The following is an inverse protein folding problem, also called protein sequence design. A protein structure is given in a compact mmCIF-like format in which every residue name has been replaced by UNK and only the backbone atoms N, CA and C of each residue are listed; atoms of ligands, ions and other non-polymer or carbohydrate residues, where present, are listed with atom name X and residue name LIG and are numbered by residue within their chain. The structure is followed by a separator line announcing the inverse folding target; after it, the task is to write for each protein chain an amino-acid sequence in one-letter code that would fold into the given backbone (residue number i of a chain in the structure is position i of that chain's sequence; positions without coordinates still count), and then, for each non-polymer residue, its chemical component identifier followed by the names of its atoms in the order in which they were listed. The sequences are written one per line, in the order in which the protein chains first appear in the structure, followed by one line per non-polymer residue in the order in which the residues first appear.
data_IF_308609537901
#
_entry.id   IF_308609537901
#
_cell.length_a   1.000
_cell.length_b   1.000
_cell.length_c   1.000
_cell.angle_alpha   90.00
_cell.angle_beta   90.00
_cell.angle_gamma   90.00
#
_symmetry.space_group_name_H-M   'P 1'
#
loop_
_entity.id
_entity.type
_entity.pdbx_description
1 polymer ?
#
# COMPACT_ATOMS: atom_id res chain seq x y z
N UNK A 1 -14.75 13.02 -7.23
CA UNK A 1 -14.55 11.72 -6.46
C UNK A 1 -14.56 11.19 -7.76
N UNK A 2 -13.48 10.25 -7.59
CA UNK A 2 -13.43 8.55 -8.26
C UNK A 2 -13.61 7.31 -7.53
N UNK A 3 -14.53 6.45 -8.24
CA UNK A 3 -14.23 5.31 -7.74
C UNK A 3 -14.41 4.21 -8.60
N UNK A 4 -13.37 3.43 -8.04
CA UNK A 4 -12.74 2.22 -9.14
C UNK A 4 -13.63 0.91 -8.15
N UNK A 5 -14.57 0.12 -8.75
CA UNK A 5 -15.48 -1.14 -8.39
C UNK A 5 -14.65 -2.10 -9.83
N UNK A 6 -13.98 -3.49 -9.07
CA UNK A 6 -13.91 -4.12 -10.05
C UNK A 6 -13.94 -5.82 -9.60
N UNK A 7 -15.35 -6.26 -9.70
CA UNK A 7 -15.99 -7.60 -9.44
C UNK A 7 -15.50 -8.52 -10.48
N UNK A 8 -15.04 -8.01 -12.09
CA UNK A 8 -14.91 -9.11 -12.93
C UNK A 8 -13.68 -8.75 -13.78
N UNK A 9 -12.63 -9.92 -13.61
CA UNK A 9 -11.39 -9.22 -14.49
C UNK A 9 -11.44 -10.55 -16.20
N UNK A 10 -10.52 -9.55 -16.80
CA UNK A 10 -10.68 -10.66 -18.37
C UNK A 10 -10.03 -12.13 -17.85
N UNK A 11 -9.12 -11.86 -16.66
CA UNK A 11 -8.40 -12.73 -16.33
C UNK A 11 -9.16 -14.29 -15.86
N UNK A 12 -10.69 -14.03 -16.08
CA UNK A 12 -11.58 -15.17 -15.64
C UNK A 12 -12.01 -15.39 -14.31
N UNK A 13 -13.19 -15.84 -14.28
CA UNK A 13 -14.13 -16.75 -13.09
C UNK A 13 -12.74 -16.51 -11.93
N UNK A 14 -11.89 -17.39 -11.82
CA UNK A 14 -11.09 -17.40 -10.82
C UNK A 14 -10.81 -15.57 -9.96
N UNK A 15 -11.18 -15.03 -10.98
CA UNK A 15 -10.65 -13.67 -10.21
C UNK A 15 -11.87 -12.83 -10.13
N UNK A 16 -12.68 -13.60 -10.12
CA UNK A 16 -14.52 -12.54 -9.91
C UNK A 16 -14.14 -12.22 -8.47
N UNK A 17 -14.58 -11.09 -8.33
CA UNK A 17 -14.93 -10.80 -6.84
C UNK A 17 -16.47 -10.08 -6.48
N UNK A 18 -16.86 -10.52 -5.56
CA UNK A 18 -18.48 -9.62 -4.83
C UNK A 18 -18.11 -8.36 -4.35
N UNK A 19 -18.71 -7.52 -4.42
CA UNK A 19 -18.88 -6.06 -3.72
C UNK A 19 -17.88 -5.13 -3.95
N UNK A 20 -16.61 -4.91 -4.86
CA UNK A 20 -16.14 -3.65 -5.15
C UNK A 20 -17.31 -2.70 -6.15
N UNK A 21 -17.59 -3.65 -7.06
CA UNK A 21 -18.81 -2.88 -7.95
C UNK A 21 -19.55 -1.62 -6.62
N UNK A 22 -20.24 -2.37 -5.67
CA UNK A 22 -21.50 -2.39 -4.79
C UNK A 22 -20.66 -1.59 -4.09
N UNK A 23 -19.64 -1.59 -3.04
CA UNK A 23 -18.75 -0.60 -2.66
C UNK A 23 -18.77 0.64 -3.02
N UNK A 24 -18.21 1.06 -4.49
CA UNK A 24 -17.86 2.40 -5.13
C UNK A 24 -19.20 3.00 -5.55
N UNK A 25 -20.48 2.18 -5.65
CA UNK A 25 -21.67 2.67 -5.92
C UNK A 25 -22.40 3.60 -4.41
N UNK A 26 -21.75 2.79 -3.37
CA UNK A 26 -21.64 3.43 -2.29
C UNK A 26 -21.28 4.09 -1.59
N UNK A 27 -20.16 4.58 -1.91
CA UNK A 27 -19.12 5.73 -1.78
C UNK A 27 -20.01 6.44 -2.65
N UNK A 28 -20.17 6.77 -4.03
CA UNK A 28 -20.64 7.88 -4.76
C UNK A 28 -22.28 8.06 -4.30
N UNK A 29 -23.12 7.40 -3.94
CA UNK A 29 -24.47 7.64 -2.91
C UNK A 29 -23.98 8.96 -1.74
N UNK A 30 -23.33 8.16 -1.01
CA UNK A 30 -22.83 8.96 0.18
C UNK A 30 -22.23 10.61 -0.02
N UNK A 31 -21.16 10.38 -1.02
CA UNK A 31 -20.65 11.72 -1.61
C UNK A 31 -21.91 12.53 -2.20
N UNK A 32 -22.76 12.28 -2.89
CA UNK A 32 -23.65 12.78 -3.77
C UNK A 32 -24.68 13.22 -2.42
N UNK A 33 -25.50 12.78 -1.60
CA UNK A 33 -25.84 13.22 -0.19
C UNK A 33 -25.43 14.16 0.61
N UNK A 34 -23.76 14.20 0.47
CA UNK A 34 -22.80 14.91 0.88
C UNK A 34 -22.93 16.12 0.29
N UNK A 35 -23.36 17.00 -0.87
CA UNK A 35 -23.23 17.60 -1.34
C UNK A 35 -22.41 18.16 -2.44
N UNK A 36 -21.58 16.88 -2.75
CA UNK A 36 -20.86 16.60 -4.00
C UNK A 36 -21.53 16.61 -5.30
N UNK A 37 -21.67 17.73 -6.39
CA UNK A 37 -22.07 17.85 -7.12
C UNK A 37 -22.09 16.32 -8.10
N UNK A 38 -22.81 15.84 -9.11
CA UNK A 38 -23.08 14.60 -8.78
C UNK A 38 -22.36 13.97 -10.57
N UNK A 39 -21.81 15.30 -11.50
CA UNK A 39 -20.89 15.31 -12.56
C UNK A 39 -19.26 15.39 -12.09
N UNK A 40 -18.98 15.67 -10.88
CA UNK A 40 -17.82 15.24 -10.38
C UNK A 40 -18.20 13.95 -9.68
N UNK A 41 -18.22 13.17 -10.06
CA UNK A 41 -18.18 11.95 -9.41
C UNK A 41 -17.91 10.38 -10.15
N UNK A 42 -17.09 10.42 -10.47
CA UNK A 42 -16.89 9.46 -11.77
C UNK A 42 -16.68 7.82 -11.22
N UNK A 43 -17.62 7.17 -12.03
CA UNK A 43 -17.42 5.51 -11.32
C UNK A 43 -16.73 4.63 -12.51
N UNK A 44 -15.75 4.03 -12.59
CA UNK A 44 -14.91 3.05 -12.93
C UNK A 44 -15.36 1.79 -12.80
N UNK A 45 -16.48 0.94 -13.40
CA UNK A 45 -16.76 -0.17 -13.12
C UNK A 45 -16.41 -1.29 -13.78
N UNK A 46 -16.37 -2.84 -13.51
CA UNK A 46 -16.64 -3.85 -13.96
C UNK A 46 -17.24 -4.59 -13.66
N UNK A 47 -18.45 -5.51 -13.40
CA UNK A 47 -18.93 -5.04 -14.96
C UNK A 47 -20.07 -3.96 -14.80
N UNK A 48 -20.58 -3.22 -15.61
CA UNK A 48 -21.09 -2.32 -15.97
C UNK A 48 -22.26 -2.48 -14.54
N UNK A 49 -23.02 -1.47 -13.94
CA UNK A 49 -23.74 -1.78 -12.91
C UNK A 49 -25.20 -1.50 -13.87
N UNK A 50 -26.51 -1.80 -13.05
CA UNK A 50 -27.60 -1.82 -13.73
C UNK A 50 -27.59 0.06 -13.56
N UNK A 51 -28.24 0.52 -14.26
CA UNK A 51 -28.43 2.15 -14.14
C UNK A 51 -29.32 2.66 -13.16
N UNK A 52 -30.50 1.86 -12.85
CA UNK A 52 -31.13 2.25 -11.58
C UNK A 52 -30.47 2.36 -10.21
N UNK A 53 -29.61 1.87 -10.17
CA UNK A 53 -28.75 1.67 -8.94
C UNK A 53 -27.89 2.76 -8.54
N UNK A 54 -27.66 3.73 -9.82
CA UNK A 54 -26.44 5.05 -10.00
C UNK A 54 -27.15 6.18 -9.69
N UNK A 55 -26.61 6.88 -8.47
CA UNK A 55 -27.57 8.12 -8.60
C UNK A 55 -27.39 8.67 -9.86
N UNK A 56 -28.67 9.28 -10.04
CA UNK A 56 -28.79 10.79 -11.14
C UNK A 56 -27.57 11.79 -11.37
N UNK A 57 -27.31 11.73 -12.83
CA UNK A 57 -25.43 12.66 -13.38
C UNK A 57 -24.49 11.92 -13.00
N UNK A 58 -24.80 10.86 -11.98
CA UNK A 58 -22.78 10.37 -11.82
C UNK A 58 -22.29 9.51 -13.01
N UNK A 59 -20.89 10.05 -13.44
CA UNK A 59 -20.16 9.76 -14.67
C UNK A 59 -20.14 7.95 -14.65
N UNK A 60 -20.33 7.07 -15.50
CA UNK A 60 -20.15 5.74 -15.27
C UNK A 60 -19.66 4.85 -16.47
N UNK A 61 -18.15 4.84 -16.36
CA UNK A 61 -16.88 3.91 -17.49
C UNK A 61 -16.79 2.56 -16.93
N UNK A 62 -16.22 2.22 -17.86
CA UNK A 62 -15.26 0.85 -17.92
C UNK A 62 -14.04 1.37 -16.70
N UNK A 63 -13.70 0.04 -16.43
CA UNK A 63 -12.65 -0.04 -15.59
C UNK A 63 -11.33 -0.63 -16.34
N UNK A 64 -11.50 -0.54 -17.74
CA UNK A 64 -10.34 -1.18 -17.95
C UNK A 64 -9.21 0.06 -17.88
N UNK A 65 -7.80 -0.64 -18.25
CA UNK A 65 -6.58 0.37 -18.36
C UNK A 65 -6.84 1.49 -19.23
N UNK A 66 -7.13 1.51 -20.39
CA UNK A 66 -7.05 2.71 -21.09
C UNK A 66 -7.88 3.82 -20.55
N UNK A 67 -9.42 3.33 -20.06
CA UNK A 67 -10.57 4.26 -19.52
C UNK A 67 -9.66 4.73 -18.60
N UNK A 68 -9.17 4.40 -17.41
CA UNK A 68 -8.56 4.66 -16.02
C UNK A 68 -7.88 5.40 -16.08
N UNK A 69 -6.59 5.41 -17.39
CA UNK A 69 -5.72 5.86 -17.72
C UNK A 69 -5.96 7.25 -17.99
N UNK A 70 -7.20 7.83 -19.06
CA UNK A 70 -7.58 8.70 -19.43
C UNK A 70 -8.11 9.80 -18.54
N UNK A 71 -9.15 8.88 -17.73
CA UNK A 71 -9.99 9.73 -16.58
C UNK A 71 -8.88 10.09 -15.21
N UNK A 72 -7.58 9.56 -14.93
CA UNK A 72 -6.69 9.78 -14.08
C UNK A 72 -5.54 10.66 -14.66
N UNK A 73 -5.20 10.89 -15.89
CA UNK A 73 -3.94 11.33 -16.41
C UNK A 73 -4.49 12.26 -17.33
N UNK A 74 -5.25 12.29 -17.90
CA UNK A 74 -5.60 13.48 -18.82
C UNK A 74 -6.97 14.15 -18.25
N UNK A 75 -8.37 13.87 -17.58
CA UNK A 75 -9.10 15.07 -17.61
C UNK A 75 -9.04 15.15 -16.25
N UNK A 76 -8.59 14.94 -15.19
CA UNK A 76 -8.59 15.03 -13.77
C UNK A 76 -7.52 16.22 -13.63
N UNK A 77 -6.48 16.42 -14.43
CA UNK A 77 -5.44 17.15 -14.14
C UNK A 77 -6.17 18.83 -14.90
N UNK A 78 -7.00 18.53 -15.67
CA UNK A 78 -7.84 19.82 -15.83
C UNK A 78 -8.51 20.30 -15.15
N UNK A 79 -9.49 19.12 -14.25
CA UNK A 79 -10.25 19.99 -13.36
C UNK A 79 -9.66 21.05 -12.66
N UNK A 80 -10.50 22.19 -12.16
CA UNK A 80 -10.36 23.25 -11.46
C UNK A 80 -10.96 23.01 -9.54
N UNK A 81 -10.47 22.05 -8.90
CA UNK A 81 -10.96 22.07 -7.58
C UNK A 81 -9.85 22.09 -6.79
N UNK A 82 -9.91 21.79 -5.64
CA UNK A 82 -8.97 21.65 -4.31
C UNK A 82 -8.97 20.62 -3.42
N UNK A 83 -9.93 19.61 -3.71
CA UNK A 83 -10.17 17.86 -3.10
C UNK A 83 -10.45 17.32 -4.45
N UNK A 84 -9.40 15.86 -4.39
CA UNK A 84 -9.51 14.76 -4.76
C UNK A 84 -9.86 13.76 -3.64
N UNK A 85 -10.77 13.05 -4.42
CA UNK A 85 -11.41 11.50 -3.33
C UNK A 85 -10.89 10.45 -4.65
N UNK A 86 -9.92 9.32 -4.11
CA UNK A 86 -9.87 8.14 -4.89
C UNK A 86 -10.14 6.84 -3.88
N UNK A 87 -11.18 6.14 -4.30
CA UNK A 87 -11.72 4.96 -4.29
C UNK A 87 -11.60 3.86 -4.87
N UNK A 88 -10.87 3.11 -4.83
CA UNK A 88 -10.11 1.50 -5.21
C UNK A 88 -10.34 0.28 -4.75
N UNK A 89 -11.54 -0.27 -4.84
CA UNK A 89 -11.87 -1.61 -4.39
C UNK A 89 -11.37 -2.86 -6.06
N UNK A 90 -10.98 -3.72 -5.48
CA UNK A 90 -10.32 -5.09 -6.13
C UNK A 90 -9.18 -5.32 -5.80
N UNK A 91 -8.59 -6.24 -7.11
CA UNK A 91 -7.79 -7.02 -7.08
C UNK A 91 -6.33 -6.40 -6.47
N UNK A 92 -5.19 -6.01 -6.14
CA UNK A 92 -3.86 -5.71 -5.85
C UNK A 92 -2.83 -6.81 -5.29
N UNK A 93 -1.69 -6.61 -5.46
CA UNK A 93 -0.55 -6.69 -5.38
C UNK A 93 0.83 -6.24 -4.52
N UNK A 94 1.98 -6.74 -4.67
CA UNK A 94 3.05 -6.10 -4.18
C UNK A 94 3.77 -6.22 -5.38
N UNK A 95 4.78 -6.11 -6.20
CA UNK A 95 5.95 -6.56 -6.49
C UNK A 95 6.77 -7.03 -6.57
N UNK A 96 7.63 -7.28 -6.78
CA UNK A 96 9.25 -7.33 -7.12
C UNK A 96 10.66 -6.24 -6.35
N UNK A 97 9.39 -5.34 -6.72
CA UNK A 97 10.05 -3.69 -6.24
C UNK A 97 9.77 -3.20 -5.03
N UNK A 98 8.89 -3.53 -4.66
CA UNK A 98 7.76 -3.37 -4.02
C UNK A 98 6.71 -2.52 -4.14
N UNK A 99 6.50 -2.25 -5.51
CA UNK A 99 5.20 -1.58 -5.54
C UNK A 99 4.12 -2.23 -6.12
N UNK A 100 3.33 -1.22 -4.75
CA UNK A 100 1.84 -1.53 -4.89
C UNK A 100 1.01 -1.58 -6.35
N UNK A 101 0.31 -2.79 -6.34
CA UNK A 101 0.16 -3.02 -8.09
C UNK A 101 -1.47 -3.25 -8.18
N UNK A 102 -2.41 -2.23 -8.88
CA UNK A 102 -3.84 -2.42 -8.67
C UNK A 102 -4.23 -3.01 -9.96
N UNK A 103 -4.93 -4.39 -9.96
CA UNK A 103 -4.98 -4.77 -11.51
C UNK A 103 -6.38 -3.99 -12.00
N UNK A 104 -6.50 -3.46 -13.11
CA UNK A 104 -7.18 -3.29 -14.25
C UNK A 104 -8.70 -4.87 -14.73
N UNK A 105 -9.42 -3.99 -14.92
CA UNK A 105 -10.49 -4.64 -15.26
C UNK A 105 -9.96 -5.61 -16.39
N UNK A 106 -9.16 -5.30 -17.72
CA UNK A 106 -8.70 -6.28 -18.44
C UNK A 106 -7.23 -6.78 -18.45
N UNK A 107 -7.53 -6.59 -17.12
CA UNK A 107 -6.20 -8.03 -16.56
C UNK A 107 -6.22 -9.34 -16.96
N UNK A 108 -5.31 -10.05 -17.93
CA UNK A 108 -5.36 -11.18 -17.80
C UNK A 108 -4.30 -12.23 -17.23
N UNK A 109 -4.35 -13.44 -17.40
CA UNK A 109 -3.46 -14.45 -16.69
C UNK A 109 -1.87 -14.18 -17.93
N UNK A 110 -1.79 -13.52 -18.75
CA UNK A 110 -0.44 -13.36 -19.60
C UNK A 110 -0.35 -11.78 -19.42
N UNK A 111 -1.09 -10.96 -19.48
CA UNK A 111 -0.61 -9.67 -19.11
C UNK A 111 -1.63 -9.15 -17.77
N UNK A 112 -0.56 -8.96 -16.60
CA UNK A 112 -1.00 -8.27 -15.48
C UNK A 112 -1.81 -7.28 -15.33
N UNK A 113 -2.02 -6.74 -16.66
CA UNK A 113 -2.64 -5.33 -16.18
C UNK A 113 -2.76 -4.71 -15.37
N UNK A 114 -1.79 -4.42 -14.95
CA UNK A 114 -1.90 -3.74 -13.53
C UNK A 114 -1.69 -2.32 -12.63
N UNK A 115 -1.76 -0.86 -12.91
CA UNK A 115 -1.67 0.51 -12.53
C UNK A 115 -0.65 0.23 -11.27
N UNK A 116 0.35 1.14 -11.83
CA UNK A 116 1.55 1.40 -10.70
C UNK A 116 1.14 2.45 -9.35
N UNK A 117 1.05 2.02 -8.52
CA UNK A 117 -0.19 3.12 -7.45
C UNK A 117 1.11 3.61 -6.44
N UNK A 118 2.08 3.51 -6.54
CA UNK A 118 3.34 4.09 -5.96
C UNK A 118 3.73 5.28 -6.92
N UNK A 119 3.73 5.20 -7.85
CA UNK A 119 4.31 6.23 -9.28
C UNK A 119 3.09 7.15 -9.57
N UNK A 120 1.83 6.74 -9.88
CA UNK A 120 1.18 7.64 -10.02
C UNK A 120 0.20 8.49 -8.70
N UNK A 121 1.04 7.65 -7.36
CA UNK A 121 0.74 9.20 -6.21
C UNK A 121 1.63 9.84 -6.70
N UNK A 122 2.87 9.29 -6.60
CA UNK A 122 4.31 10.84 -7.30
C UNK A 122 4.05 11.32 -8.24
N UNK A 123 3.04 11.26 -9.04
CA UNK A 123 2.34 12.15 -10.25
C UNK A 123 1.82 12.76 -9.88
N UNK A 124 0.58 12.44 -8.99
CA UNK A 124 -0.12 13.57 -8.13
C UNK A 124 0.09 14.68 -6.47
N UNK A 125 1.59 14.06 -6.93
CA UNK A 125 2.09 15.15 -5.56
C UNK A 125 3.22 16.33 -6.42
N UNK A 126 3.17 15.95 -7.82
CA UNK A 126 4.08 16.39 -8.55
C UNK A 126 3.39 17.54 -9.47
N UNK A 127 4.28 18.64 -10.00
CA UNK A 127 4.14 19.39 -10.40
C UNK A 127 2.98 19.47 -11.85
N UNK A 128 3.12 18.15 -12.50
CA UNK A 128 2.05 17.69 -13.40
C UNK A 128 0.67 17.82 -13.04
N UNK A 129 0.46 17.60 -11.89
CA UNK A 129 -0.91 17.70 -11.25
C UNK A 129 -1.05 18.83 -10.69
N UNK A 130 -1.32 20.02 -11.12
CA UNK A 130 -1.78 21.40 -10.33
C UNK A 130 -2.95 21.51 -9.45
N UNK A 131 -3.84 20.77 -10.00
CA UNK A 131 -5.15 21.01 -9.55
C UNK A 131 -6.28 20.13 -8.18
N UNK A 132 -4.98 19.88 -6.91
CA UNK A 132 -5.71 18.65 -5.97
C UNK A 132 -4.70 19.29 -4.91
N UNK A 133 -4.85 20.22 -4.16
CA UNK A 133 -3.86 20.65 -3.02
C UNK A 133 -4.05 19.40 -1.72
N UNK A 134 -5.63 18.92 -1.37
CA UNK A 134 -5.92 17.50 -0.75
C UNK A 134 -6.28 16.86 -1.47
N UNK A 135 -5.62 15.30 -0.93
CA UNK A 135 -6.11 14.10 -2.40
C UNK A 135 -6.05 12.98 -0.59
N UNK A 136 -7.02 12.04 -0.78
CA UNK A 136 -7.46 10.97 0.09
C UNK A 136 -7.76 9.78 -0.73
N UNK A 137 -6.61 9.07 -0.70
CA UNK A 137 -6.90 7.89 -1.35
C UNK A 137 -7.38 6.66 -0.62
N UNK A 138 -8.48 5.31 -0.83
CA UNK A 138 -9.28 4.78 -0.12
C UNK A 138 -8.59 3.35 -0.77
N UNK A 139 -7.80 2.35 -0.87
CA UNK A 139 -7.81 1.21 -1.06
C UNK A 139 -8.05 0.06 -0.96
N UNK A 140 -8.71 -0.44 -1.06
CA UNK A 140 -9.57 -1.74 -0.68
C UNK A 140 -9.13 -2.87 -1.37
N UNK A 141 -7.71 -3.44 -1.83
CA UNK A 141 -6.99 -4.55 -2.26
C UNK A 141 -5.81 -5.06 -1.41
N UNK A 142 -5.92 -6.32 -1.71
CA UNK A 142 -4.54 -7.00 -0.96
C UNK A 142 -3.18 -6.73 -1.59
N UNK A 143 -2.18 -7.02 -0.48
CA UNK A 143 -0.66 -6.45 -0.63
C UNK A 143 -0.57 -7.35 -0.38
N UNK A 144 -0.28 -9.08 -1.06
CA UNK A 144 0.53 -10.10 -0.68
C UNK A 144 1.56 -9.52 -2.01
N UNK A 145 2.77 -10.62 -1.63
CA UNK A 145 3.80 -10.24 -2.41
C UNK A 145 3.88 -11.51 -3.84
N UNK A 146 3.85 -11.38 -4.87
CA UNK A 146 3.55 -12.20 -5.84
C UNK A 146 2.62 -13.72 -5.83
N UNK A 147 1.52 -13.64 -6.68
CA UNK A 147 1.03 -14.62 -7.08
C UNK A 147 -0.59 -16.00 -6.47
N UNK A 148 -1.45 -15.18 -5.97
CA UNK A 148 -1.93 -16.29 -5.56
C UNK A 148 -3.08 -16.70 -6.83
N UNK A 149 -2.78 -15.74 -7.71
CA UNK A 149 -2.85 -16.39 -9.25
C UNK A 149 -2.11 -16.75 -10.16
N UNK A 150 -2.67 -16.98 -11.85
CA UNK A 150 -1.37 -17.64 -12.69
C UNK A 150 -0.81 -16.72 -13.58
N UNK A 151 -0.63 -15.10 -13.25
CA UNK A 151 -0.24 -13.99 -13.68
C UNK A 151 1.42 -14.66 -13.97
N UNK A 152 1.83 -14.48 -15.40
CA UNK A 152 3.42 -15.45 -15.61
C UNK A 152 4.23 -13.94 -15.75
N UNK A 153 3.71 -12.48 -15.70
CA UNK A 153 4.49 -11.35 -16.54
C UNK A 153 3.82 -10.25 -15.62
N UNK A 154 5.28 -9.79 -14.35
CA UNK A 154 4.45 -8.23 -13.66
C UNK A 154 4.48 -7.10 -14.49
N UNK A 155 3.24 -6.39 -13.96
CA UNK A 155 3.10 -4.94 -15.05
C UNK A 155 3.92 -4.32 -15.03
N UNK A 156 4.32 -3.78 -16.18
CA UNK A 156 5.60 -2.99 -16.40
C UNK A 156 5.24 -1.18 -16.46
N UNK A 157 4.08 -1.07 -16.24
CA UNK A 157 3.65 0.43 -16.13
C UNK A 157 4.46 1.15 -15.04
N UNK A 158 4.57 2.33 -15.26
CA UNK A 158 5.35 3.44 -14.33
C UNK A 158 4.47 4.71 -14.74
N UNK A 159 4.36 5.83 -14.55
CA UNK A 159 4.09 6.93 -14.40
C UNK A 159 5.07 8.17 -14.16
N UNK A 160 5.26 9.37 -15.25
CA UNK A 160 6.22 10.35 -14.91
C UNK A 160 5.54 10.97 -13.62
N UNK A 161 6.51 11.38 -13.14
CA UNK A 161 6.97 12.35 -11.43
C UNK A 161 7.35 13.58 -11.74
N UNK A 162 7.22 14.89 -12.03
CA UNK A 162 7.58 15.86 -12.03
C UNK A 162 8.04 16.15 -10.45
N UNK A 163 8.56 17.67 -10.39
CA UNK A 163 9.06 18.03 -9.39
C UNK A 163 8.11 18.00 -8.27
N UNK A 164 8.59 17.91 -7.11
CA UNK A 164 7.71 17.98 -5.85
C UNK A 164 6.88 19.31 -5.66
N UNK A 165 5.73 19.84 -5.21
CA UNK A 165 5.26 20.29 -5.40
C UNK A 165 4.65 21.01 -3.98
N UNK A 166 4.95 22.12 -3.63
CA UNK A 166 4.62 22.72 -2.25
C UNK A 166 3.13 23.19 -1.86
N UNK A 167 2.91 22.87 -0.48
CA UNK A 167 1.30 23.12 -0.15
C UNK A 167 0.50 21.75 0.14
N UNK A 168 0.84 20.76 -0.98
CA UNK A 168 0.29 19.66 -1.13
C UNK A 168 0.04 18.55 -0.06
N UNK A 169 -1.20 17.97 0.07
CA UNK A 169 -1.10 16.85 1.11
C UNK A 169 -1.96 15.60 0.66
N UNK A 170 -1.08 14.43 0.62
CA UNK A 170 -1.93 13.24 0.37
C UNK A 170 -1.97 12.20 1.44
N UNK A 171 -3.24 11.92 1.41
CA UNK A 171 -3.32 10.88 2.45
C UNK A 171 -4.13 9.33 1.93
N UNK A 172 -3.44 8.11 2.40
CA UNK A 172 -3.79 7.29 1.33
C UNK A 172 -3.73 6.05 2.52
N UNK A 173 -5.19 5.29 2.77
CA UNK A 173 -5.33 4.75 3.41
C UNK A 173 -5.95 3.04 2.60
N UNK A 174 -4.56 1.87 3.35
CA UNK A 174 -4.72 0.51 2.37
C UNK A 174 -5.62 -0.39 3.78
N UNK A 175 -6.65 -1.03 2.97
CA UNK A 175 -7.26 -2.19 3.59
C UNK A 175 -6.29 -3.36 4.62
N UNK A 176 -4.92 -3.67 4.00
CA UNK A 176 -4.38 -4.24 4.34
C UNK A 176 -2.62 -3.94 4.69
N UNK A 177 -1.84 -4.74 5.50
CA UNK A 177 -0.76 -4.23 5.32
C UNK A 177 -0.05 -4.88 4.48
N UNK A 178 1.71 -4.12 3.95
CA UNK A 178 2.63 -5.43 2.99
C UNK A 178 2.52 -6.93 3.73
N UNK A 179 2.25 -7.82 2.91
CA UNK A 179 2.16 -9.34 2.96
C UNK A 179 0.41 -9.38 3.45
N UNK A 180 -0.40 -8.56 3.37
CA UNK A 180 -1.49 -9.68 3.56
C UNK A 180 -2.39 -8.86 2.78
N UNK A 181 -3.78 -9.91 2.79
CA UNK A 181 -4.56 -10.04 2.05
C UNK A 181 -5.84 -9.05 2.88
N UNK A 182 -6.75 -8.64 2.27
CA UNK A 182 -7.62 -7.35 2.51
C UNK A 182 -8.38 -8.95 2.38
N UNK A 183 -9.96 -9.12 2.82
CA UNK A 183 -11.03 -9.72 3.73
C UNK A 183 -12.52 -9.42 3.10
N UNK A 184 -12.64 -9.85 1.71
CA UNK A 184 -13.87 -9.76 0.81
C UNK A 184 -14.88 -10.89 1.63
N UNK A 185 -16.12 -9.86 1.54
CA UNK A 185 -17.33 -11.08 2.39
C UNK A 185 -18.08 -11.22 1.35
N UNK A 186 -17.52 -12.19 0.85
CA UNK A 186 -18.69 -12.29 -0.06
C UNK A 186 -20.15 -12.52 -0.12
N UNK A 187 -20.53 -12.61 0.80
CA UNK A 187 -22.50 -12.55 1.50
C UNK A 187 -22.82 -11.38 1.24
N UNK A 188 -22.56 -10.44 1.86
CA UNK A 188 -22.60 -9.01 2.30
C UNK A 188 -21.94 -8.46 0.93
N UNK A 189 -21.55 -8.57 0.35
CA UNK A 189 -20.65 -8.12 -0.98
C UNK A 189 -20.33 -6.70 -0.85
N UNK A 190 -19.32 -6.92 0.11
CA UNK A 190 -18.26 -5.87 0.33
C UNK A 190 -17.16 -6.14 0.76
N UNK A 191 -16.17 -5.60 0.43
CA UNK A 191 -14.89 -5.33 1.35
C UNK A 191 -14.83 -4.84 2.65
N UNK A 192 -14.20 -5.63 3.61
CA UNK A 192 -14.41 -5.59 5.11
C UNK A 192 -13.78 -4.14 5.19
N UNK A 193 -13.07 -3.76 4.86
CA UNK A 193 -12.42 -2.13 4.87
C UNK A 193 -13.17 -1.23 4.66
N UNK A 194 -13.81 -1.56 3.39
CA UNK A 194 -15.00 -0.70 2.76
C UNK A 194 -16.37 -0.31 3.56
N UNK A 195 -16.80 -1.79 4.13
CA UNK A 195 -17.56 -1.58 5.03
C UNK A 195 -17.66 -0.93 5.97
N UNK A 196 -16.43 -1.00 7.09
CA UNK A 196 -16.19 -0.38 7.90
C UNK A 196 -16.08 1.31 7.68
N UNK A 197 -15.38 1.57 6.22
CA UNK A 197 -15.58 3.17 6.04
C UNK A 197 -16.21 3.75 5.76
N UNK A 198 -17.46 3.00 5.14
CA UNK A 198 -18.78 3.47 4.68
C UNK A 198 -20.02 3.40 6.08
N UNK A 199 -19.64 2.68 7.29
CA UNK A 199 -20.45 2.12 8.49
C UNK A 199 -19.90 4.03 9.07
N UNK A 200 -18.90 4.54 9.03
CA UNK A 200 -17.93 5.54 9.85
C UNK A 200 -18.84 6.39 8.95
N UNK A 201 -19.18 6.77 7.91
CA UNK A 201 -19.39 8.11 6.87
C UNK A 201 -20.96 8.13 7.12
N UNK A 202 -21.38 6.45 6.99
CA UNK A 202 -22.97 6.69 7.40
C UNK A 202 -23.52 7.19 8.92
N UNK A 203 -23.06 6.68 9.34
CA UNK A 203 -23.11 7.32 11.29
C UNK A 203 -23.37 8.60 11.58
N UNK A 204 -23.03 9.73 10.67
CA UNK A 204 -23.38 11.22 10.46
C UNK A 204 -22.02 11.87 11.15
N UNK A 205 -21.01 11.42 10.57
CA UNK A 205 -19.76 12.40 10.98
C UNK A 205 -19.00 12.60 9.84
N UNK A 206 -19.61 13.49 8.66
CA UNK A 206 -19.52 14.10 7.52
C UNK A 206 -17.93 14.37 7.69
N UNK A 207 -17.52 15.00 9.10
CA UNK A 207 -16.37 15.61 9.24
C UNK A 207 -14.88 14.32 8.57
N UNK A 208 -15.42 13.20 8.62
CA UNK A 208 -14.17 12.08 8.51
C UNK A 208 -13.40 12.38 7.35
N UNK A 209 -14.11 12.74 6.19
CA UNK A 209 -13.43 13.16 5.12
C UNK A 209 -12.81 14.71 5.27
N UNK A 210 -12.81 15.12 5.93
CA UNK A 210 -12.29 16.47 5.77
C UNK A 210 -11.02 16.16 7.22
N UNK A 211 -11.12 15.35 8.02
CA UNK A 211 -10.42 15.05 8.95
C UNK A 211 -9.78 13.11 8.67
N UNK A 212 -9.00 13.21 7.61
CA UNK A 212 -8.50 11.92 7.40
C UNK A 212 -7.72 11.02 8.93
N UNK A 213 -6.90 12.11 9.03
CA UNK A 213 -6.17 11.61 10.57
C UNK A 213 -7.09 11.03 11.60
N UNK A 214 -8.51 11.51 11.51
CA UNK A 214 -9.20 10.97 12.59
C UNK A 214 -10.16 9.64 12.50
N UNK A 215 -10.40 9.63 11.03
CA UNK A 215 -10.83 8.46 10.08
C UNK A 215 -9.75 7.19 10.05
N UNK A 216 -8.93 7.30 10.42
CA UNK A 216 -7.76 6.37 10.34
C UNK A 216 -7.26 6.11 12.02
N UNK A 217 -7.88 6.56 13.11
CA UNK A 217 -7.97 6.50 14.57
C UNK A 217 -8.89 5.56 15.05
N UNK A 218 -10.21 6.39 14.89
CA UNK A 218 -11.58 5.22 14.68
C UNK A 218 -11.23 3.77 14.00
N UNK A 219 -11.02 3.80 12.33
CA UNK A 219 -10.65 2.78 11.82
C UNK A 219 -9.48 1.55 12.48
N UNK A 220 -8.83 1.75 13.16
CA UNK A 220 -7.57 1.34 13.97
C UNK A 220 -8.14 0.36 15.16
N UNK A 221 -8.99 1.57 16.35
CA UNK A 221 -9.73 0.53 17.10
C UNK A 221 -10.50 -0.23 16.83
N UNK A 222 -11.32 -0.08 15.55
CA UNK A 222 -12.19 -0.92 15.21
C UNK A 222 -11.98 -2.18 14.84
N UNK A 223 -10.89 -2.22 13.80
CA UNK A 223 -9.69 -3.24 13.67
C UNK A 223 -8.96 -4.09 14.71
N UNK A 224 -8.82 -3.38 15.74
CA UNK A 224 -8.29 -3.66 17.14
C UNK A 224 -9.14 -4.98 17.38
N UNK A 225 -10.03 -4.03 17.38
CA UNK A 225 -11.43 -5.04 18.42
C UNK A 225 -11.54 -6.13 17.33
N UNK A 226 -12.02 -6.26 16.10
CA UNK A 226 -12.02 -7.45 15.15
C UNK A 226 -10.95 -8.50 15.11
N UNK A 227 -9.91 -7.80 15.24
CA UNK A 227 -8.49 -9.28 15.28
C UNK A 227 -8.41 -9.69 16.72
N UNK A 228 -9.04 -8.94 17.99
CA UNK A 228 -8.94 -9.17 19.41
C UNK A 228 -9.98 -10.40 19.42
N UNK A 229 -10.98 -10.07 18.44
CA UNK A 229 -12.06 -11.48 18.70
C UNK A 229 -12.14 -12.32 18.06
N UNK A 230 -10.81 -12.44 16.62
CA UNK A 230 -10.77 -13.92 15.59
C UNK A 230 -11.51 -13.35 14.59
N UNK A 231 -12.34 -12.25 14.40
CA UNK A 231 -13.15 -12.17 13.12
C UNK A 231 -12.06 -11.48 11.80
N UNK A 232 -10.43 -11.30 12.02
CA UNK A 232 -10.04 -11.05 10.94
C UNK A 232 -8.36 -10.83 11.64
N UNK A 233 -7.62 -11.16 10.14
CA UNK A 233 -6.09 -11.21 10.60
C UNK A 233 -5.25 -9.88 9.85
N UNK A 234 -6.71 -9.61 9.39
CA UNK A 234 -6.17 -7.88 8.45
C UNK A 234 -5.93 -6.81 9.43
N UNK A 235 -4.90 -5.78 9.12
CA UNK A 235 -4.56 -4.97 9.47
C UNK A 235 -4.35 -3.57 8.73
N UNK A 236 -5.35 -2.88 8.10
CA UNK A 236 -5.20 -1.43 7.58
C UNK A 236 -4.03 -0.70 8.05
N UNK A 237 -3.64 -0.29 6.77
CA UNK A 237 -1.74 0.61 7.58
C UNK A 237 -2.29 2.10 6.39
N UNK A 238 -1.94 2.71 6.70
CA UNK A 238 -2.05 4.62 6.73
C UNK A 238 -0.95 4.53 6.25
N UNK A 239 -0.69 5.36 4.78
CA UNK A 239 0.48 6.45 4.41
C UNK A 239 0.31 7.26 4.03
N UNK A 240 0.82 8.46 4.94
CA UNK A 240 0.84 9.61 5.00
C UNK A 240 1.73 10.30 4.02
N UNK A 241 1.61 11.20 3.34
CA UNK A 241 2.50 11.83 2.18
C UNK A 241 2.16 13.49 2.54
N UNK A 242 3.37 14.15 2.55
CA UNK A 242 3.50 15.89 2.33
C UNK A 242 4.97 15.89 2.18
N UNK A 243 4.67 16.99 0.78
CA UNK A 243 5.98 17.62 0.48
C UNK A 243 5.73 18.71 0.35
N UNK A 244 7.27 19.54 0.89
CA UNK A 244 7.77 20.85 -0.09
C UNK A 244 9.27 20.69 0.28
N UNK A 245 9.37 20.42 1.74
CA UNK A 245 10.75 20.94 2.19
C UNK A 245 11.56 19.79 3.27
N UNK A 246 11.58 18.50 3.13
CA UNK A 246 12.18 17.43 3.79
C UNK A 246 11.73 16.34 4.34
N UNK A 247 11.93 15.03 4.50
CA UNK A 247 11.77 13.72 5.48
C UNK A 247 10.23 13.64 5.45
N UNK A 248 9.86 12.03 4.91
CA UNK A 248 9.34 11.41 5.20
C UNK A 248 8.62 10.00 5.90
N UNK A 249 7.34 9.84 6.42
CA UNK A 249 7.26 8.45 6.96
C UNK A 249 6.19 8.14 8.11
N UNK A 250 5.42 7.54 7.79
CA UNK A 250 4.51 6.69 8.66
C UNK A 250 3.85 5.42 8.17
N UNK A 251 4.18 3.88 7.83
CA UNK A 251 3.41 2.98 7.78
C UNK A 251 2.94 2.53 9.31
N UNK A 252 2.10 3.44 10.02
CA UNK A 252 1.11 2.28 11.09
C UNK A 252 0.88 1.90 11.35
N UNK A 253 1.72 0.35 11.14
CA UNK A 253 1.47 -0.93 11.27
C UNK A 253 2.06 -1.61 12.57
N UNK A 254 1.44 -0.48 13.42
CA UNK A 254 1.84 -1.24 14.87
C UNK A 254 1.31 -1.85 15.19
N UNK A 255 1.61 -3.10 15.74
CA UNK A 255 1.48 -4.40 16.45
C UNK A 255 1.51 -3.94 17.87
N UNK A 256 0.44 -4.50 18.83
CA UNK A 256 0.54 -4.12 19.70
C UNK A 256 1.44 -2.97 20.66
N UNK A 257 0.47 -1.57 21.27
CA UNK A 257 1.27 -1.12 22.40
C UNK A 257 0.43 -1.76 23.53
N UNK A 258 0.87 -2.56 24.54
CA UNK A 258 0.46 -3.33 25.41
C UNK A 258 2.09 -3.63 26.66
N UNK A 259 3.13 -2.78 26.53
CA UNK A 259 4.24 -2.69 27.38
C UNK A 259 5.17 -1.29 27.84
N UNK A 260 5.32 -0.95 28.51
CA UNK A 260 5.73 0.35 29.12
C UNK A 260 7.26 0.16 28.22
N UNK A 261 7.35 1.34 27.22
CA UNK A 261 8.63 1.05 25.94
C UNK A 261 10.19 1.21 27.22
N UNK A 262 10.76 0.28 27.12
CA UNK A 262 12.03 0.60 28.22
C UNK A 262 12.94 2.20 27.20
N UNK A 263 13.79 2.54 27.34
CA UNK A 263 14.25 3.65 26.92
C UNK A 263 15.17 2.93 25.79
N UNK A 264 15.17 3.56 24.47
CA UNK A 264 15.48 3.36 23.17
C UNK A 264 16.81 3.09 23.47
N UNK A 265 17.40 1.89 22.93
CA UNK A 265 18.65 1.70 22.56
C UNK A 265 19.40 2.75 21.79
N UNK A 266 20.68 3.11 22.02
CA UNK A 266 21.57 4.46 21.54
C UNK A 266 21.72 4.08 20.24
N UNK A 267 21.62 5.31 19.59
CA UNK A 267 21.69 4.26 17.65
C UNK A 267 23.51 4.27 18.03
N UNK A 268 23.50 2.92 17.18
CA UNK A 268 25.00 2.89 16.37
C UNK A 268 25.87 3.61 15.85
N UNK A 269 26.91 3.95 16.34
CA UNK A 269 27.73 5.13 15.07
C UNK A 269 27.78 4.27 13.93
N UNK A 270 28.15 5.05 12.70
CA UNK A 270 27.85 4.69 11.31
C UNK A 270 29.42 3.54 11.56
N UNK A 271 30.34 3.30 11.74
CA UNK A 271 31.62 2.80 12.17
C UNK A 271 31.03 1.76 12.53
N UNK A 272 30.02 1.01 13.44
CA UNK A 272 29.57 -0.03 13.88
C UNK A 272 28.97 -0.93 13.28
N UNK A 273 28.00 -0.05 12.34
CA UNK A 273 27.32 -0.74 11.10
C UNK A 273 28.28 -1.25 10.21
N UNK A 274 29.27 -0.98 9.69
CA UNK A 274 30.09 -0.68 8.55
C UNK A 274 30.39 -2.54 8.24
N UNK A 275 30.74 -3.25 9.10
CA UNK A 275 31.14 -4.20 8.89
C UNK A 275 30.33 -5.27 8.95
N UNK A 276 28.81 -5.25 9.13
CA UNK A 276 28.07 -6.22 9.36
C UNK A 276 27.25 -5.74 7.54
N UNK A 277 27.30 -4.39 7.19
CA UNK A 277 26.64 -3.64 6.32
C UNK A 277 27.95 -4.45 4.63
N UNK A 278 29.18 -4.51 4.73
CA UNK A 278 29.94 -5.10 3.92
C UNK A 278 30.25 -6.80 4.18
N UNK A 279 29.95 -7.51 5.36
CA UNK A 279 29.44 -8.73 5.43
C UNK A 279 28.72 -9.52 4.18
N UNK A 280 27.12 -8.41 4.31
CA UNK A 280 26.05 -9.00 4.00
C UNK A 280 26.37 -8.54 2.51
N UNK A 281 27.10 -7.29 2.17
CA UNK A 281 27.37 -7.27 0.38
C UNK A 281 28.16 -8.01 -0.25
N UNK A 282 29.08 -9.12 0.56
CA UNK A 282 29.85 -10.15 0.07
C UNK A 282 29.23 -11.16 -0.05
N UNK A 283 28.19 -11.41 0.26
CA UNK A 283 27.30 -12.35 0.04
C UNK A 283 26.68 -12.29 -1.32
N UNK A 284 27.07 -13.17 -2.62
CA UNK A 284 26.25 -12.65 -3.68
C UNK A 284 24.56 -12.78 -3.74
N UNK A 285 24.04 -13.69 -2.94
CA UNK A 285 22.64 -13.50 -3.04
C UNK A 285 21.80 -12.21 -2.65
N UNK A 286 22.51 -11.80 -1.55
CA UNK A 286 22.17 -10.68 -0.61
C UNK A 286 22.36 -9.42 -1.97
N UNK A 287 23.52 -9.55 -2.46
CA UNK A 287 23.88 -7.82 -3.21
C UNK A 287 22.81 -8.03 -4.48
N UNK A 288 22.71 -9.20 -4.90
CA UNK A 288 21.33 -9.68 -6.09
C UNK A 288 19.99 -8.75 -5.63
N UNK A 289 19.60 -7.95 -6.54
CA UNK A 289 17.92 -7.12 -5.77
C UNK A 289 16.92 -8.25 -5.76
N UNK A 290 16.82 -9.32 -6.90
CA UNK A 290 15.54 -10.58 -6.29
C UNK A 290 16.01 -10.88 -5.37
N UNK A 291 16.87 -11.60 -5.69
CA UNK A 291 17.44 -12.45 -4.18
C UNK A 291 17.46 -12.15 -3.11
N UNK A 292 17.74 -11.13 -2.52
CA UNK A 292 17.60 -10.47 -1.80
C UNK A 292 16.44 -9.93 -1.06
N UNK A 293 15.57 -9.79 -2.11
CA UNK A 293 14.21 -9.15 -1.52
C UNK A 293 13.82 -10.24 -1.00
N UNK A 294 14.03 -11.62 -1.46
CA UNK A 294 13.48 -13.29 -1.21
C UNK A 294 13.89 -13.59 0.11
N UNK A 295 15.16 -13.21 0.13
CA UNK A 295 15.82 -13.32 1.63
C UNK A 295 15.53 -12.34 2.65
N UNK A 296 14.83 -10.98 2.54
CA UNK A 296 14.17 -10.33 3.22
C UNK A 296 12.79 -10.66 3.41
N UNK A 297 11.91 -11.06 2.86
CA UNK A 297 10.64 -11.63 2.63
C UNK A 297 10.50 -12.85 3.81
N UNK A 298 11.38 -13.10 4.03
CA UNK A 298 11.49 -14.61 5.40
C UNK A 298 11.36 -13.59 6.54
N UNK A 299 11.79 -12.41 6.65
CA UNK A 299 10.84 -11.55 8.04
C UNK A 299 10.02 -11.31 8.32
N UNK A 300 9.63 -11.48 9.82
CA UNK A 300 8.06 -11.14 9.89
C UNK A 300 8.03 -9.75 9.74
N UNK A 301 6.23 -9.23 9.23
CA UNK A 301 5.90 -8.50 8.32
C UNK A 301 6.05 -7.11 8.89
N UNK A 302 5.54 -6.98 9.78
CA UNK A 302 6.41 -5.44 10.62
C UNK A 302 7.98 -5.06 10.20
N UNK A 303 8.51 -5.88 10.12
CA UNK A 303 10.26 -5.90 10.16
C UNK A 303 10.46 -5.20 9.19
N UNK A 304 9.67 -6.29 8.43
CA UNK A 304 10.29 -5.94 6.19
C UNK A 304 9.37 -5.04 6.21
N UNK A 305 8.26 -4.50 6.65
CA UNK A 305 7.30 -3.81 5.97
C UNK A 305 7.99 -2.36 6.44
N UNK A 306 9.28 -2.56 7.75
CA UNK A 306 9.52 -0.97 8.14
C UNK A 306 10.66 -0.69 7.11
N UNK A 307 11.66 -1.43 6.64
CA UNK A 307 12.52 -1.08 5.38
C UNK A 307 12.40 -0.40 4.99
N UNK A 308 13.11 0.38 4.75
CA UNK A 308 13.12 1.63 3.30
C UNK A 308 14.05 1.64 2.11
N UNK A 309 13.61 0.73 1.37
CA UNK A 309 14.86 0.39 0.15
C UNK A 309 14.94 1.39 -0.53
N UNK A 310 16.31 0.57 -0.98
CA UNK A 310 17.04 1.60 -2.06
C UNK A 310 17.56 0.61 -3.02
N UNK A 311 17.85 0.96 -4.29
CA UNK A 311 18.47 0.26 -5.77
C UNK A 311 19.50 0.27 -5.56
N UNK A 312 20.32 1.13 -4.67
CA UNK A 312 21.36 1.32 -4.62
C UNK A 312 21.72 0.20 -3.27
N UNK A 313 22.78 -0.80 -3.47
CA UNK A 313 22.85 -1.95 -3.02
C UNK A 313 23.32 -2.31 -1.57
N UNK A 314 24.39 -0.85 -1.24
CA UNK A 314 24.69 -0.50 0.35
C UNK A 314 23.56 0.18 1.08
N UNK A 315 23.09 1.33 0.33
CA UNK A 315 22.05 1.94 1.07
C UNK A 315 21.02 1.21 1.72
N UNK A 316 20.61 0.20 0.58
CA UNK A 316 19.84 -0.36 1.06
C UNK A 316 19.93 -1.38 2.39
N UNK A 317 21.31 -2.10 2.44
CA UNK A 317 21.64 -2.83 3.04
C UNK A 317 21.94 -2.39 4.49
N UNK A 318 22.00 -0.74 4.61
CA UNK A 318 22.59 0.52 5.94
C UNK A 318 20.78 0.40 5.95
N UNK A 319 19.77 0.41 5.58
CA UNK A 319 18.47 0.26 5.79
C UNK A 319 17.64 -0.85 6.88
N UNK A 320 18.48 -2.42 6.02
CA UNK A 320 18.15 -2.99 6.41
C UNK A 320 18.49 -3.11 8.18
N UNK A 321 19.59 -3.08 8.05
CA UNK A 321 20.03 -3.48 9.45
C UNK A 321 19.72 -2.46 10.13
N UNK A 322 20.05 -1.27 10.20
CA UNK A 322 19.26 0.34 11.19
C UNK A 322 17.80 -0.80 11.63
N UNK A 323 17.09 -1.10 10.03
CA UNK A 323 15.64 -1.70 10.52
C UNK A 323 15.56 -2.32 11.57
N UNK A 324 16.11 -3.44 11.52
CA UNK A 324 16.56 -4.98 12.27
C UNK A 324 16.63 -4.25 14.05
N UNK A 325 17.65 -3.53 13.83
CA UNK A 325 18.23 -2.74 15.60
C UNK A 325 17.09 -2.32 16.28
N UNK A 326 16.30 -1.41 15.77
CA UNK A 326 14.54 -0.96 15.95
C UNK A 326 13.88 -1.83 16.15
N UNK A 327 13.70 -3.26 16.27
CA UNK A 327 12.80 -4.04 16.34
C UNK A 327 13.24 -5.19 17.06
N UNK A 328 13.22 -5.85 18.14
CA UNK A 328 13.61 -6.93 19.38
C UNK A 328 13.56 -8.46 18.74
N UNK A 329 14.49 -8.98 18.73
CA UNK A 329 15.01 -9.88 17.83
C UNK A 329 14.78 -10.06 16.17
N UNK A 330 15.03 -8.83 15.40
CA UNK A 330 14.70 -9.00 13.78
C UNK A 330 16.15 -8.58 13.46
N UNK A 331 17.30 -8.69 14.29
CA UNK A 331 18.49 -9.11 13.64
C UNK A 331 18.82 -9.80 13.63
N UNK A 332 18.74 -11.09 14.79
CA UNK A 332 18.74 -12.13 14.69
C UNK A 332 17.78 -13.20 13.32
N UNK A 333 16.50 -12.85 13.16
CA UNK A 333 15.65 -13.10 12.00
C UNK A 333 16.78 -12.78 10.82
N UNK A 334 17.40 -11.64 10.44
CA UNK A 334 17.90 -11.72 9.37
C UNK A 334 19.53 -12.29 9.43
N UNK A 335 19.97 -12.76 10.63
CA UNK A 335 21.36 -13.51 9.91
C UNK A 335 20.81 -15.14 10.01
N UNK A 336 19.52 -15.43 10.58
CA UNK A 336 18.97 -16.94 10.23
C UNK A 336 18.06 -16.61 8.63
N UNK A 337 17.64 -15.72 8.37
CA UNK A 337 17.50 -15.66 7.09
C UNK A 337 18.48 -15.59 5.88
N UNK A 338 19.16 -14.79 6.49
CA UNK A 338 20.24 -14.55 5.24
C UNK A 338 21.10 -16.37 5.17
N UNK A 339 21.57 -16.78 6.22
CA UNK A 339 22.28 -17.82 6.38
C UNK A 339 21.30 -18.94 5.47
N UNK A 340 20.26 -19.33 5.53
CA UNK A 340 19.37 -20.09 4.22
C UNK A 340 19.51 -19.73 3.37
N UNK A 341 19.68 -19.22 2.34
CA UNK A 341 20.56 -18.38 1.39
C UNK A 341 21.93 -18.67 1.09
N UNK A 342 22.47 -18.17 1.95
CA UNK A 342 23.87 -18.14 1.42
C UNK A 342 24.79 -19.26 1.52
N UNK A 343 25.74 -19.12 0.23
CA UNK A 343 26.23 -20.55 -0.38
C UNK A 343 27.70 -20.67 0.14
N UNK A 344 27.99 -19.53 0.90
CA UNK A 344 29.48 -18.96 1.59
C UNK A 344 29.63 -18.97 3.30
N UNK A 345 30.21 -20.18 3.92
CA UNK A 345 29.82 -20.25 5.03
C UNK A 345 31.32 -19.36 5.61
N UNK A 346 32.03 -18.46 4.91
CA UNK A 346 33.28 -17.75 5.54
C UNK A 346 32.46 -16.44 5.39
N UNK A 347 31.49 -15.87 4.30
CA UNK A 347 30.90 -15.20 4.52
C UNK A 347 29.61 -14.67 5.32
N UNK A 348 29.15 -16.01 5.46
CA UNK A 348 28.58 -16.19 6.58
C UNK A 348 28.37 -15.59 8.25
N UNK A 349 30.06 -16.54 8.72
CA UNK A 349 30.19 -15.95 9.79
C UNK A 349 30.83 -14.99 10.00
N UNK A 350 31.15 -14.12 8.96
CA UNK A 350 31.45 -12.66 8.69
C UNK A 350 29.99 -11.42 9.36
N UNK A 351 28.60 -12.22 8.51
CA UNK A 351 27.75 -11.32 8.90
C UNK A 351 27.68 -11.93 10.84
N UNK A 352 27.76 -13.25 11.35
CA UNK A 352 27.41 -13.78 12.61
C UNK A 352 27.72 -12.59 13.29
N UNK A 353 29.75 -12.61 13.22
CA UNK A 353 30.36 -11.78 13.94
C UNK A 353 29.48 -10.34 14.03
N UNK A 354 29.29 -9.76 12.85
CA UNK A 354 29.16 -8.25 12.29
C UNK A 354 28.08 -8.47 13.29
N UNK A 355 26.84 -9.01 13.40
CA UNK A 355 25.51 -9.18 13.85
C UNK A 355 26.35 -9.09 15.33
N UNK A 356 26.51 -9.85 15.96
CA UNK A 356 27.27 -10.09 17.52
C UNK A 356 27.41 -8.96 17.91
N UNK A 357 28.33 -8.30 17.21
CA UNK A 357 29.07 -6.53 17.45
C UNK A 357 28.07 -5.59 17.45
N UNK A 358 26.64 -5.82 16.89
CA UNK A 358 25.67 -5.29 17.37
C UNK A 358 24.77 -5.52 18.61
N UNK A 359 24.48 -6.87 18.97
CA UNK A 359 23.46 -7.27 19.65
C UNK A 359 23.52 -6.20 21.26
N UNK A 360 24.52 -5.19 21.53
CA UNK A 360 24.41 -4.40 22.75
C UNK A 360 23.10 -3.08 22.06
N UNK A 361 22.91 -3.45 20.76
CA UNK A 361 21.86 -2.18 20.68
C UNK A 361 20.71 -2.88 20.10
N UNK A 362 20.23 -3.98 20.40
CA UNK A 362 18.88 -4.82 20.04
C UNK A 362 18.07 -4.86 20.90
#
# INVERSE_FOLDING_TARGET
MVGVGIDRYAAGSDWSLVGPVDDAIRFARRFVASGVPPEQVTLLLAPDPDPTVVPPGVVVRSADRATVRDVLLRELPTRRQSTLYVIWGGHGYVDTGRHRRLYYADATATDAGALDLDSMLATFASDLVESFDRQLWIVDACQLHDRSHAVRTPGNETFPAGAPAAGRTQDVLFAAGLGQAAANLRVRRTGLFSREVLRLLEAGEVDWLGDPARLVAALRERFTELRASGLTGQTPTYLWYRNALGDEGLVLGRAQAGRPVPPAPATPPPALLAPLVDALLSIPEFLRPGDREEILSLLRGHVYAAIRRSSAARVDAISVVRTCLRYPGALAELVEAVRFFASDDAAMARVEDGAERLAPYT
#
